data_IF_604659431043
#
_entry.id   IF_604659431043
#
_cell.length_a   1.000
_cell.length_b   1.000
_cell.length_c   1.000
_cell.angle_alpha   90.00
_cell.angle_beta   90.00
_cell.angle_gamma   90.00
#
_symmetry.space_group_name_H-M   'P 1'
#
loop_
_entity.id
_entity.type
_entity.pdbx_description
1 polymer ?
#
# COMPACT_ATOMS: atom_id res chain seq x y z
N UNK A 1 3.07 9.41 6.89
CA UNK A 1 3.05 9.84 7.83
C UNK A 1 2.48 8.81 9.12
N UNK A 2 2.98 8.68 9.85
CA UNK A 2 2.18 7.91 11.14
C UNK A 2 0.95 8.54 12.09
N UNK A 3 -0.42 8.24 12.65
CA UNK A 3 -0.31 8.61 13.74
C UNK A 3 0.59 8.05 15.04
N UNK A 4 0.78 8.94 16.23
CA UNK A 4 1.12 8.33 17.47
C UNK A 4 0.48 7.80 18.15
N UNK A 5 1.04 6.90 18.86
CA UNK A 5 -0.11 5.45 19.57
C UNK A 5 -0.74 6.07 20.66
N UNK A 6 -0.86 6.99 21.23
CA UNK A 6 -1.57 7.89 22.32
C UNK A 6 -2.31 8.66 22.22
N UNK A 7 -2.16 9.46 20.93
CA UNK A 7 -2.78 10.22 19.71
C UNK A 7 -4.35 8.95 19.29
N UNK A 8 -3.86 7.71 18.66
CA UNK A 8 -4.85 7.07 18.03
C UNK A 8 -5.74 6.32 19.33
N UNK A 9 -4.85 5.73 20.69
CA UNK A 9 -6.04 5.46 21.57
C UNK A 9 -6.96 5.92 21.93
N UNK A 10 -6.22 7.59 22.31
CA UNK A 10 -7.46 8.58 23.06
C UNK A 10 -9.00 9.15 21.83
N UNK A 11 -8.40 8.64 20.48
CA UNK A 11 -9.85 8.65 19.80
C UNK A 11 -11.23 8.50 19.95
N UNK A 12 -12.29 9.38 20.41
CA UNK A 12 -13.55 8.34 19.82
C UNK A 12 -14.25 8.17 18.84
N UNK A 13 -13.58 9.06 17.66
CA UNK A 13 -14.41 8.33 16.47
C UNK A 13 -12.56 8.42 15.59
N UNK A 14 -12.75 7.79 14.10
CA UNK A 14 -11.38 8.31 13.56
C UNK A 14 -12.03 9.72 12.63
N UNK A 15 -11.15 10.30 12.96
CA UNK A 15 -10.91 11.77 12.90
C UNK A 15 -10.39 11.76 11.53
N UNK A 16 -10.80 12.93 10.65
CA UNK A 16 -10.15 13.30 9.56
C UNK A 16 -9.27 13.30 9.78
N UNK A 17 -8.07 13.50 8.90
CA UNK A 17 -6.21 14.38 9.12
C UNK A 17 -6.70 15.91 8.89
N UNK A 18 -6.14 16.31 10.01
CA UNK A 18 -5.75 17.90 10.06
C UNK A 18 -4.02 18.22 10.27
N UNK A 19 -4.18 19.23 9.46
CA UNK A 19 -2.79 20.27 9.91
C UNK A 19 -2.94 21.45 10.93
N UNK A 20 -4.33 21.50 11.89
CA UNK A 20 -4.06 22.11 13.11
C UNK A 20 -3.49 20.67 14.14
N UNK A 21 -3.02 19.68 13.72
CA UNK A 21 -3.32 18.88 14.92
C UNK A 21 -1.61 17.79 14.71
N UNK A 22 -0.91 18.63 14.08
CA UNK A 22 0.22 18.19 13.78
C UNK A 22 1.56 17.65 15.21
N UNK A 23 1.01 17.81 16.61
CA UNK A 23 1.08 17.26 17.51
C UNK A 23 0.94 15.34 17.52
N UNK A 24 -0.15 15.54 16.93
CA UNK A 24 -0.48 13.83 17.18
C UNK A 24 0.30 12.94 15.90
N UNK A 25 1.04 13.58 15.34
CA UNK A 25 1.67 12.48 13.86
C UNK A 25 3.15 12.50 14.09
N UNK A 26 3.83 11.43 13.17
CA UNK A 26 5.28 11.99 12.20
C UNK A 26 5.17 12.32 11.36
N UNK A 27 5.24 13.35 11.21
CA UNK A 27 5.25 14.01 9.78
C UNK A 27 6.32 13.05 8.86
N UNK A 28 7.63 12.96 8.86
CA UNK A 28 8.65 12.04 8.75
C UNK A 28 7.80 11.40 7.46
N UNK A 29 8.01 11.33 6.22
CA UNK A 29 7.58 10.40 4.96
C UNK A 29 8.45 8.78 6.05
N UNK A 30 7.78 7.91 5.61
CA UNK A 30 8.27 6.66 5.74
C UNK A 30 9.43 6.53 4.99
N UNK A 31 10.28 5.86 5.15
CA UNK A 31 11.48 5.74 4.63
C UNK A 31 12.50 4.09 5.40
N UNK A 32 12.89 3.47 4.39
CA UNK A 32 13.17 2.29 4.52
C UNK A 32 14.34 2.52 6.09
N UNK A 33 14.40 1.14 6.33
CA UNK A 33 14.52 1.20 7.65
C UNK A 33 13.85 1.74 9.27
N UNK A 34 13.36 3.13 8.43
CA UNK A 34 12.46 3.51 10.05
C UNK A 34 11.10 2.51 10.21
N UNK A 35 10.49 1.80 8.81
CA UNK A 35 9.05 1.69 9.20
C UNK A 35 9.26 0.00 9.46
N UNK A 36 8.78 -0.50 10.71
CA UNK A 36 9.17 -1.76 11.11
C UNK A 36 8.30 -2.39 11.82
N UNK A 37 7.91 -3.65 11.71
CA UNK A 37 6.58 -4.23 12.38
C UNK A 37 6.60 -4.27 13.47
N UNK A 38 7.48 -4.20 14.62
CA UNK A 38 7.83 -4.06 15.73
C UNK A 38 7.43 -2.67 16.40
N UNK A 39 7.19 -1.72 15.25
CA UNK A 39 7.17 -0.53 15.98
C UNK A 39 5.78 -0.04 15.07
N UNK A 40 5.27 0.00 13.80
CA UNK A 40 4.25 0.45 13.04
C UNK A 40 3.65 -0.65 12.64
N UNK A 41 2.20 0.10 13.31
CA UNK A 41 0.89 -0.47 12.53
C UNK A 41 0.10 0.18 11.47
N UNK A 42 -0.53 -0.72 10.56
CA UNK A 42 -0.94 -0.76 9.29
C UNK A 42 -2.23 -1.20 9.41
N UNK A 43 -3.42 -0.14 9.49
CA UNK A 43 -4.35 -0.46 9.68
C UNK A 43 -5.18 -0.20 8.10
N UNK A 44 -5.98 -1.65 7.50
CA UNK A 44 -7.23 -1.73 6.24
C UNK A 44 -8.14 -2.29 6.67
N UNK A 45 -8.94 -1.03 6.23
CA UNK A 45 -10.27 -1.04 6.65
C UNK A 45 -11.31 -0.32 5.70
N UNK A 46 -12.39 -1.14 5.60
CA UNK A 46 -13.59 -0.42 4.83
C UNK A 46 -14.13 1.11 4.77
N UNK A 47 -14.08 2.19 4.19
CA UNK A 47 -15.10 3.05 4.24
C UNK A 47 -16.55 2.74 4.01
N UNK A 48 -16.98 2.82 5.45
CA UNK A 48 -18.82 3.08 5.50
C UNK A 48 -19.54 3.53 4.45
N UNK A 49 -19.01 5.04 4.47
CA UNK A 49 -19.10 5.57 3.61
C UNK A 49 -18.11 7.04 2.71
N UNK A 50 -18.38 7.43 2.34
CA UNK A 50 -17.59 8.59 1.55
C UNK A 50 -17.02 9.59 2.01
N UNK A 51 -17.68 9.83 3.11
CA UNK A 51 -17.03 11.52 3.81
C UNK A 51 -16.90 11.23 5.11
N UNK A 52 -17.03 9.95 5.96
CA UNK A 52 -16.80 9.17 7.18
C UNK A 52 -16.14 7.63 6.84
N UNK A 53 -15.40 6.83 7.32
CA UNK A 53 -15.15 5.46 7.15
C UNK A 53 -15.97 4.62 8.42
N UNK A 54 -15.50 5.16 9.41
CA UNK A 54 -16.27 4.82 10.65
C UNK A 54 -16.79 5.70 11.17
N UNK A 55 -18.25 6.02 11.04
CA UNK A 55 -19.06 7.20 11.31
C UNK A 55 -19.46 7.08 13.30
N UNK A 56 -19.84 5.68 13.31
CA UNK A 56 -19.72 5.15 14.25
C UNK A 56 -19.10 4.34 15.51
N UNK A 57 -17.42 4.96 15.18
CA UNK A 57 -16.63 4.55 15.85
C UNK A 57 -16.44 2.48 16.19
N UNK A 58 -17.29 2.05 15.11
CA UNK A 58 -17.45 0.43 15.63
C UNK A 58 -15.53 0.15 15.44
N UNK A 59 -15.00 0.17 14.19
CA UNK A 59 -14.31 -0.08 13.51
C UNK A 59 -12.93 -0.18 14.58
N UNK A 60 -12.93 1.43 14.68
CA UNK A 60 -12.02 2.43 15.64
C UNK A 60 -11.42 1.38 16.93
N UNK A 61 -12.63 1.32 17.64
CA UNK A 61 -12.84 0.47 18.84
C UNK A 61 -12.54 -0.99 18.91
N UNK A 62 -12.74 -1.68 17.97
CA UNK A 62 -12.13 -3.19 17.26
C UNK A 62 -10.62 -2.83 17.32
N UNK A 63 -9.92 -1.98 16.37
CA UNK A 63 -8.58 -1.57 16.34
C UNK A 63 -8.16 -1.70 17.85
N UNK A 64 -8.85 -0.23 18.08
CA UNK A 64 -8.14 -0.09 19.89
C UNK A 64 -7.89 -1.00 20.75
N UNK A 65 -8.89 -1.71 21.06
CA UNK A 65 -9.47 -2.82 21.58
C UNK A 65 -8.19 -3.71 21.79
N UNK A 66 -7.77 -4.38 20.75
CA UNK A 66 -6.53 -5.58 20.19
C UNK A 66 -5.32 -4.61 19.77
N UNK A 67 -5.58 -3.70 20.04
CA UNK A 67 -3.71 -2.88 20.04
C UNK A 67 -3.65 -2.24 21.45
N UNK A 68 -4.60 -1.96 21.99
CA UNK A 68 -4.13 -1.33 23.70
C UNK A 68 -3.28 -2.59 23.99
N UNK A 69 -3.49 -3.61 24.26
CA UNK A 69 -2.35 -4.94 24.93
C UNK A 69 -1.08 -5.07 24.25
N UNK A 70 -0.84 -4.23 22.79
CA UNK A 70 0.51 -4.60 22.29
C UNK A 70 1.52 -3.96 22.37
N UNK A 71 2.65 -3.50 22.20
CA UNK A 71 3.98 -2.76 22.23
C UNK A 71 4.02 -2.29 20.20
N UNK A 72 3.51 -1.27 20.37
CA UNK A 72 4.07 -0.47 19.21
C UNK A 72 3.54 1.17 19.79
N UNK A 73 4.65 1.90 18.30
CA UNK A 73 4.21 3.54 18.69
C UNK A 73 3.77 3.96 17.83
N UNK A 74 3.64 3.44 16.62
CA UNK A 74 3.10 4.31 15.19
C UNK A 74 1.88 3.68 14.82
N UNK A 75 0.75 4.57 14.34
CA UNK A 75 -0.20 3.30 13.74
C UNK A 75 -0.37 4.69 12.15
N UNK A 76 -0.94 3.69 10.92
CA UNK A 76 -1.09 3.93 9.96
C UNK A 76 -2.61 3.55 9.54
N UNK A 77 -3.05 4.83 9.43
CA UNK A 77 -5.08 4.37 8.98
C UNK A 77 -5.39 5.82 7.99
N UNK A 78 -5.64 5.18 6.74
CA UNK A 78 -5.33 6.42 5.66
C UNK A 78 -6.08 7.24 5.95
N UNK A 79 -7.51 7.27 6.35
CA UNK A 79 -8.33 8.36 6.84
C UNK A 79 -7.67 9.39 7.90
N UNK A 80 -6.88 8.98 8.55
CA UNK A 80 -6.47 10.01 9.49
C UNK A 80 -4.86 10.19 9.27
N UNK A 81 -4.22 9.55 8.32
CA UNK A 81 -3.11 9.66 7.75
C UNK A 81 -2.51 10.31 6.74
N UNK A 82 -3.81 10.43 6.21
CA UNK A 82 -3.71 11.54 4.39
C UNK A 82 -4.59 12.64 4.84
N UNK A 83 -4.33 13.31 3.88
CA UNK A 83 -5.52 14.85 3.78
C UNK A 83 -6.92 14.09 2.62
N UNK A 84 -7.75 14.78 2.88
CA UNK A 84 -8.98 13.88 2.48
C UNK A 84 -9.35 14.71 1.47
N UNK A 85 -10.43 15.06 0.10
CA UNK A 85 -10.70 15.70 -0.17
C UNK A 85 -11.64 16.91 0.31
N UNK A 86 -12.34 18.19 -0.44
CA UNK A 86 -11.20 18.93 -0.86
C UNK A 86 -9.63 18.96 -0.02
N UNK A 87 -8.65 19.08 -0.95
CA UNK A 87 -7.31 19.34 -1.03
C UNK A 87 -6.58 20.53 -1.04
N UNK A 88 -5.60 21.25 -0.64
CA UNK A 88 -4.99 22.33 -1.04
C UNK A 88 -3.79 21.66 -1.66
N UNK A 89 -3.26 22.47 -2.17
CA UNK A 89 -1.94 21.91 -3.23
C UNK A 89 -0.98 21.66 -2.60
N UNK A 90 -0.86 22.15 -1.03
CA UNK A 90 0.43 21.44 -0.43
C UNK A 90 -0.05 19.88 0.34
N UNK A 91 -1.50 19.65 0.71
CA UNK A 91 -2.29 18.58 1.00
C UNK A 91 -1.88 17.86 -0.33
N UNK A 92 -2.31 18.16 -1.21
CA UNK A 92 -2.46 17.35 -2.70
C UNK A 92 -0.82 16.31 -3.00
N UNK A 93 -0.17 17.21 -2.74
CA UNK A 93 1.51 16.98 -2.95
C UNK A 93 1.67 15.84 -2.08
N UNK A 94 1.51 16.44 -0.52
CA UNK A 94 1.67 14.83 0.58
C UNK A 94 0.80 13.90 0.38
N UNK A 95 -0.70 13.85 -0.21
CA UNK A 95 -1.53 12.67 -0.75
C UNK A 95 -1.02 12.34 -1.41
N UNK A 96 -0.19 12.45 -2.45
CA UNK A 96 0.51 11.82 -3.74
C UNK A 96 1.61 11.42 -3.33
N UNK A 97 2.58 11.71 -2.27
CA UNK A 97 4.10 11.61 -1.69
C UNK A 97 3.67 10.54 -1.19
N UNK A 98 1.82 10.52 -0.27
CA UNK A 98 1.93 9.04 1.20
C UNK A 98 1.58 7.95 -0.18
N UNK A 99 0.94 8.39 -1.55
CA UNK A 99 0.04 7.26 -2.05
C UNK A 99 1.34 6.45 -2.80
N UNK A 100 2.30 6.63 -2.76
CA UNK A 100 3.50 6.48 -3.48
C UNK A 100 4.50 5.49 -2.64
N UNK A 101 4.20 6.03 -1.28
CA UNK A 101 5.12 4.97 -0.02
C UNK A 101 3.96 4.00 0.62
N UNK A 102 2.87 3.95 0.27
CA UNK A 102 1.84 2.86 0.80
C UNK A 102 2.06 1.23 0.64
N UNK A 103 2.95 1.15 -0.55
CA UNK A 103 3.68 -0.04 -0.78
C UNK A 103 4.51 -0.76 0.26
N UNK A 104 5.67 0.23 0.72
CA UNK A 104 6.77 -0.08 1.57
C UNK A 104 6.16 0.15 2.60
N UNK A 105 5.13 1.21 3.47
CA UNK A 105 4.31 0.70 3.96
C UNK A 105 3.27 -0.31 4.62
N UNK A 106 2.56 -0.78 4.39
CA UNK A 106 1.85 -1.89 3.83
C UNK A 106 3.04 -3.26 3.82
N UNK A 107 4.02 -3.52 3.11
CA UNK A 107 5.23 -4.46 3.79
C UNK A 107 5.36 -4.87 4.82
N UNK A 108 6.04 -3.19 5.39
CA UNK A 108 7.00 -3.15 6.29
C UNK A 108 6.36 -3.35 7.94
N UNK A 109 4.71 -2.72 7.91
CA UNK A 109 3.93 -2.66 9.29
C UNK A 109 3.86 -3.63 9.53
N UNK A 110 3.43 -3.71 10.91
CA UNK A 110 2.15 -4.97 11.08
C UNK A 110 0.94 -4.84 10.85
N UNK A 111 0.03 -6.03 10.46
CA UNK A 111 -1.00 -5.72 9.16
C UNK A 111 -2.14 -6.00 10.31
N UNK A 112 -2.93 -4.87 10.36
CA UNK A 112 -4.22 -5.24 11.10
C UNK A 112 -5.67 -4.93 10.18
N UNK A 113 -6.57 -5.35 10.01
CA UNK A 113 -7.86 -5.19 9.41
C UNK A 113 -9.37 -5.91 10.23
N UNK A 114 -10.17 -5.28 9.70
CA UNK A 114 -11.57 -5.73 10.14
C UNK A 114 -12.08 -5.78 8.78
N UNK A 115 -12.93 -6.36 7.91
CA UNK A 115 -13.37 -6.52 6.64
C UNK A 115 -14.95 -6.49 7.19
N UNK A 116 -16.15 -6.05 6.18
CA UNK A 116 -17.30 -6.37 6.53
C UNK A 116 -17.33 -7.82 5.39
N UNK A 117 -18.61 -8.13 5.00
CA UNK A 117 -18.93 -8.94 4.15
C UNK A 117 -17.93 -8.32 2.68
N UNK A 118 -17.87 -9.51 1.73
CA UNK A 118 -16.91 -9.16 0.86
C UNK A 118 -17.34 -7.74 -0.41
N UNK A 119 -16.40 -7.32 -0.48
CA UNK A 119 -16.97 -6.21 -1.89
C UNK A 119 -15.38 -6.23 -2.62
N UNK A 120 -15.64 -6.26 -3.66
CA UNK A 120 -14.43 -6.25 -4.52
C UNK A 120 -13.26 -4.85 -4.70
N UNK A 121 -13.36 -4.18 -3.86
CA UNK A 121 -11.98 -3.33 -3.55
C UNK A 121 -10.69 -3.72 -4.14
N UNK A 122 -10.13 -3.21 -5.07
CA UNK A 122 -9.44 -3.15 -5.56
C UNK A 122 -8.07 -2.70 -4.25
N UNK A 123 -8.11 -1.50 -3.64
CA UNK A 123 -6.86 -1.04 -2.63
C UNK A 123 -6.72 -2.19 -1.57
N UNK A 124 -8.19 -2.92 -1.04
CA UNK A 124 -8.13 -3.94 0.00
C UNK A 124 -7.24 -5.39 -0.46
N UNK A 125 -7.18 -5.82 -1.72
CA UNK A 125 -7.25 -6.44 -2.74
C UNK A 125 -5.49 -6.56 -2.79
N UNK A 126 -5.03 -5.31 -2.98
CA UNK A 126 -3.74 -5.18 -3.15
C UNK A 126 -2.97 -5.00 -1.99
N UNK A 127 -3.61 -4.35 -0.87
CA UNK A 127 -2.72 -4.06 0.41
C UNK A 127 -3.01 -5.52 1.34
N UNK A 128 -3.77 -6.39 1.20
CA UNK A 128 -3.45 -8.18 1.73
C UNK A 128 -2.35 -8.92 0.75
N UNK A 129 -2.51 -8.62 -0.98
CA UNK A 129 -1.86 -9.06 -1.73
C UNK A 129 -0.21 -8.56 -1.32
N UNK A 130 0.07 -7.15 -1.34
CA UNK A 130 1.32 -6.59 -0.88
C UNK A 130 1.72 -7.76 0.49
N UNK A 131 1.11 -7.19 1.37
CA UNK A 131 1.52 -8.30 2.83
C UNK A 131 2.15 -9.04 2.93
N UNK A 132 0.63 -10.70 2.10
CA UNK A 132 1.15 -11.79 2.11
C UNK A 132 1.94 -12.30 1.10
N UNK A 133 2.11 -11.59 -0.16
CA UNK A 133 3.30 -12.35 -1.20
C UNK A 133 4.73 -11.24 -1.02
N UNK A 134 4.50 -10.87 0.19
CA UNK A 134 6.00 -10.06 0.49
C UNK A 134 6.56 -10.98 2.14
N UNK A 135 5.84 -11.71 2.66
CA UNK A 135 5.93 -12.52 4.11
C UNK A 135 6.71 -13.64 4.02
N UNK A 136 7.39 -14.97 4.56
CA UNK A 136 8.10 -16.09 4.45
C UNK A 136 6.37 -16.66 4.82
N UNK A 137 5.77 -16.51 5.86
CA UNK A 137 4.88 -17.45 6.21
C UNK A 137 3.55 -17.27 5.51
N UNK A 138 3.59 -16.24 4.24
CA UNK A 138 2.58 -16.04 3.41
C UNK A 138 0.84 -15.77 4.42
N UNK A 139 -0.17 -16.54 4.15
CA UNK A 139 -1.50 -16.17 4.46
C UNK A 139 -1.51 -17.57 5.41
N UNK A 140 -0.67 -18.64 5.79
CA UNK A 140 -0.83 -19.55 6.25
C UNK A 140 -0.45 -19.53 7.95
N UNK A 141 -2.19 -19.38 8.56
CA UNK A 141 -2.32 -19.32 10.26
C UNK A 141 -2.97 -17.91 10.12
N UNK A 142 -2.63 -17.05 9.05
CA UNK A 142 -3.48 -15.79 9.08
C UNK A 142 -5.11 -15.49 8.35
N UNK A 143 -5.36 -16.31 7.74
CA UNK A 143 -6.47 -16.28 7.06
C UNK A 143 -7.72 -16.57 8.23
N UNK A 144 -8.28 -15.13 8.34
CA UNK A 144 -9.25 -14.68 8.68
C UNK A 144 -10.56 -16.07 8.00
N UNK A 145 -12.13 -15.84 8.11
CA UNK A 145 -13.29 -16.00 7.19
C UNK A 145 -13.39 -14.79 6.16
N UNK A 146 -13.12 -13.24 7.24
CA UNK A 146 -13.22 -12.18 5.94
C UNK A 146 -12.17 -11.68 5.27
N UNK A 147 -11.08 -12.26 5.24
CA UNK A 147 -10.38 -12.29 4.14
C UNK A 147 -10.01 -13.57 3.29
N UNK A 148 -11.04 -14.63 3.42
CA UNK A 148 -10.55 -15.70 2.65
C UNK A 148 -11.10 -15.21 1.21
N UNK A 149 -11.85 -14.93 0.80
CA UNK A 149 -12.43 -14.35 -0.60
C UNK A 149 -11.23 -13.84 -1.28
N UNK A 150 -10.29 -12.79 -0.50
CA UNK A 150 -9.54 -11.68 -1.53
C UNK A 150 -8.29 -13.01 -1.18
N UNK A 151 -7.57 -13.69 -0.33
CA UNK A 151 -7.04 -14.78 -0.40
C UNK A 151 -7.25 -15.71 -1.73
N UNK A 152 -7.95 -16.12 -2.07
CA UNK A 152 -8.32 -17.18 -2.96
C UNK A 152 -8.42 -16.65 -4.40
N UNK A 153 -8.56 -15.32 -4.50
CA UNK A 153 -8.50 -14.19 -5.48
C UNK A 153 -6.93 -14.02 -5.54
N UNK A 154 -6.29 -13.96 -4.84
CA UNK A 154 -4.65 -13.99 -4.87
C UNK A 154 -3.72 -15.10 -5.16
N UNK A 155 -4.77 -16.07 -4.74
CA UNK A 155 -3.83 -17.59 -5.14
C UNK A 155 -4.32 -17.91 -7.28
N UNK A 156 -5.95 -17.29 -7.05
CA UNK A 156 -5.80 -17.33 -8.63
C UNK A 156 -5.44 -16.37 -9.55
N UNK A 157 -4.90 -15.37 -9.07
CA UNK A 157 -3.56 -14.27 -9.69
C UNK A 157 -2.27 -14.89 -9.81
N UNK A 158 -2.07 -15.41 -9.09
CA UNK A 158 -0.82 -17.02 -9.41
C UNK A 158 -1.05 -17.93 -10.55
N UNK A 159 -2.10 -18.02 -10.71
CA UNK A 159 -2.26 -19.25 -11.54
C UNK A 159 -2.72 -18.60 -12.98
N UNK A 160 -3.71 -17.62 -13.16
CA UNK A 160 -4.13 -17.37 -14.68
C UNK A 160 -4.71 -15.93 -14.76
N UNK A 161 -3.34 -15.18 -13.92
CA UNK A 161 -2.70 -13.55 -13.86
C UNK A 161 -3.92 -12.48 -13.39
N UNK A 162 -2.92 -11.63 -13.20
CA UNK A 162 -4.11 -10.22 -12.22
C UNK A 162 -5.44 -10.08 -13.18
N UNK A 163 -4.72 -9.59 -14.17
CA UNK A 163 -6.23 -8.85 -14.96
C UNK A 163 -7.20 -9.31 -15.30
N UNK A 164 -6.97 -10.81 -16.04
CA UNK A 164 -8.14 -11.84 -15.76
C UNK A 164 -8.91 -12.13 -14.49
N UNK A 165 -8.02 -12.28 -12.89
CA UNK A 165 -8.86 -12.28 -12.02
C UNK A 165 -9.41 -10.80 -11.55
N UNK A 166 -9.03 -9.79 -11.58
CA UNK A 166 -9.67 -8.30 -11.49
C UNK A 166 -10.91 -8.40 -12.33
N UNK A 167 -10.85 -8.91 -13.46
CA UNK A 167 -12.07 -8.71 -14.46
C UNK A 167 -13.11 -9.62 -14.27
N UNK A 168 -12.52 -11.03 -13.74
CA UNK A 168 -13.81 -11.76 -13.44
C UNK A 168 -14.44 -11.52 -12.09
N UNK A 169 -13.82 -10.80 -11.24
CA UNK A 169 -14.27 -10.43 -10.37
C UNK A 169 -14.97 -9.17 -9.73
N UNK A 170 -14.79 -8.45 -10.98
CA UNK A 170 -15.71 -7.08 -10.74
C UNK A 170 -14.41 -5.90 -10.06
N UNK A 171 -13.57 -6.07 -9.51
CA UNK A 171 -12.07 -5.28 -8.74
C UNK A 171 -12.17 -4.04 -9.34
N UNK A 172 -12.44 -3.05 -8.75
CA UNK A 172 -12.72 -1.57 -9.12
C UNK A 172 -12.12 -0.69 -7.91
N UNK A 173 -12.03 0.67 -8.08
CA UNK A 173 -10.99 2.06 -7.56
C UNK A 173 -12.40 2.59 -7.54
N UNK A 174 -12.22 3.89 -6.94
CA UNK A 174 -13.00 5.07 -7.16
C UNK A 174 -12.76 6.27 -8.47
N UNK A 175 -11.32 5.71 -8.62
CA UNK A 175 -10.19 6.48 -9.46
C UNK A 175 -9.61 5.31 -10.33
N UNK A 176 -10.05 5.86 -11.52
CA UNK A 176 -9.23 4.84 -12.57
C UNK A 176 -7.65 4.89 -12.53
N UNK A 177 -7.04 5.67 -12.56
CA UNK A 177 -5.61 6.10 -12.48
C UNK A 177 -5.36 5.17 -10.52
N UNK A 178 -5.90 4.84 -9.90
CA UNK A 178 -5.59 3.94 -8.67
C UNK A 178 -5.79 2.90 -9.28
N UNK A 179 -6.63 2.07 -10.18
CA UNK A 179 -6.52 0.45 -10.95
C UNK A 179 -5.18 0.47 -11.65
N UNK A 180 -4.89 1.63 -12.64
CA UNK A 180 -3.84 1.62 -13.00
C UNK A 180 -2.20 1.28 -12.34
N UNK A 181 -2.09 1.86 -11.51
CA UNK A 181 -1.36 2.47 -10.16
C UNK A 181 -1.02 0.29 -9.51
N UNK A 182 -2.09 0.06 -8.88
CA UNK A 182 -2.44 -1.06 -8.29
C UNK A 182 -2.16 -2.27 -9.15
N UNK A 183 -2.97 -1.95 -10.38
CA UNK A 183 -2.83 -3.02 -11.37
C UNK A 183 -1.07 -3.52 -11.83
N UNK A 184 0.00 -2.45 -11.94
CA UNK A 184 0.89 -2.67 -12.26
C UNK A 184 1.79 -3.52 -10.53
N UNK A 185 1.71 -3.17 -9.40
CA UNK A 185 2.36 -3.34 -8.38
C UNK A 185 1.85 -4.78 -8.48
N UNK A 186 0.84 -5.31 -8.10
CA UNK A 186 -0.01 -6.51 -8.22
C UNK A 186 1.02 -7.66 -9.41
N UNK A 187 0.65 -7.01 -10.72
CA UNK A 187 1.39 -8.22 -11.63
C UNK A 187 3.14 -8.18 -11.55
N UNK A 188 3.41 -7.61 -10.50
CA UNK A 188 4.98 -7.18 -9.99
C UNK A 188 5.26 -7.92 -9.37
N UNK A 189 4.30 -8.37 -7.96
CA UNK A 189 4.21 -9.13 -6.88
C UNK A 189 4.05 -10.40 -7.48
N UNK A 190 3.19 -10.75 -8.23
CA UNK A 190 2.44 -11.84 -8.53
C UNK A 190 3.42 -12.81 -9.16
N UNK A 191 4.29 -11.82 -10.29
CA UNK A 191 5.49 -11.81 -11.18
C UNK A 191 7.08 -12.49 -10.64
N UNK A 192 7.07 -11.49 -9.75
CA UNK A 192 8.43 -12.23 -8.61
C UNK A 192 8.51 -13.59 -7.70
N UNK A 193 6.74 -13.82 -7.42
CA UNK A 193 6.69 -14.89 -6.78
C UNK A 193 6.73 -16.26 -7.74
N UNK A 194 5.87 -16.10 -8.99
CA UNK A 194 5.97 -17.53 -9.77
C UNK A 194 7.67 -17.55 -10.79
N UNK A 195 7.86 -16.49 -10.41
CA UNK A 195 9.65 -17.12 -10.85
C UNK A 195 10.30 -17.21 -9.36
N UNK A 196 9.46 -17.87 -8.70
CA UNK A 196 10.28 -18.19 -7.25
C UNK A 196 11.23 -17.48 -6.88
N UNK A 197 11.17 -16.08 -6.96
CA UNK A 197 12.44 -15.00 -6.58
C UNK A 197 12.18 -15.25 -4.44
N UNK A 198 12.93 -15.05 -3.87
CA UNK A 198 13.15 -15.50 -2.40
C UNK A 198 12.71 -14.55 -2.02
N UNK A 199 11.86 -14.27 -0.73
CA UNK A 199 11.10 -13.18 -0.11
C UNK A 199 11.66 -12.10 0.46
N UNK A 200 13.07 -12.75 0.83
CA UNK A 200 13.66 -11.18 0.90
C UNK A 200 14.44 -10.57 -0.07
N UNK A 201 15.08 -11.32 -1.55
CA UNK A 201 14.96 -10.78 -2.17
C UNK A 201 13.76 -10.07 -3.24
N UNK A 202 12.34 -10.42 -2.75
CA UNK A 202 11.33 -9.71 -3.20
C UNK A 202 11.11 -8.03 -2.16
N UNK A 203 11.77 -8.07 -1.50
CA UNK A 203 11.69 -7.32 -0.54
C UNK A 203 12.31 -6.10 -0.27
N UNK A 204 14.04 -6.88 -1.31
CA UNK A 204 14.69 -5.94 -1.23
C UNK A 204 14.41 -4.67 -2.69
N UNK A 205 14.31 -5.73 -3.86
CA UNK A 205 13.78 -5.14 -5.04
C UNK A 205 12.52 -3.84 -4.95
N UNK A 206 11.40 -4.64 -4.25
CA UNK A 206 10.23 -3.75 -4.10
C UNK A 206 10.49 -2.43 -2.98
N UNK A 207 11.67 -2.35 -2.09
CA UNK A 207 12.01 -1.34 -1.48
C UNK A 207 12.64 -0.65 -2.11
N UNK A 208 14.04 -0.93 -2.69
CA UNK A 208 13.89 -0.03 -3.92
C UNK A 208 13.39 0.62 -4.92
N UNK A 209 11.86 0.27 -5.08
CA UNK A 209 10.95 0.53 -6.28
C UNK A 209 10.05 1.58 -5.69
N UNK A 210 9.92 1.18 -4.07
CA UNK A 210 8.88 2.34 -3.50
C UNK A 210 9.64 3.31 -2.70
N UNK A 211 10.82 3.12 -2.34
CA UNK A 211 11.52 4.65 -1.84
C UNK A 211 12.70 5.28 -3.04
N UNK A 212 12.40 4.54 -4.15
CA UNK A 212 12.81 5.86 -4.97
C UNK A 212 12.43 5.59 -6.43
N UNK A 213 10.73 6.32 -5.99
CA UNK A 213 10.20 6.37 -7.09
C UNK A 213 10.54 6.92 -8.23
N UNK A 214 11.79 7.35 -8.70
CA UNK A 214 12.41 7.98 -9.87
C UNK A 214 12.90 7.05 -10.76
N UNK A 215 13.32 6.05 -9.82
CA UNK A 215 14.22 4.82 -10.90
C UNK A 215 13.96 4.33 -11.72
N UNK A 216 14.46 4.62 -12.90
CA UNK A 216 13.84 3.27 -14.35
C UNK A 216 14.32 2.37 -14.24
N UNK A 217 15.44 1.96 -14.18
CA UNK A 217 15.79 0.63 -14.34
C UNK A 217 16.35 0.29 -12.19
N UNK A 218 16.01 -1.10 -11.94
CA UNK A 218 16.59 -1.34 -11.02
C UNK A 218 17.61 -2.86 -11.09
N UNK A 219 18.73 -3.05 -10.99
CA UNK A 219 19.51 -4.01 -10.93
C UNK A 219 19.94 -4.83 -9.39
N UNK A 220 19.12 -6.06 -9.44
CA UNK A 220 18.77 -6.94 -7.72
C UNK A 220 19.51 -8.15 -8.08
N UNK A 221 20.69 -8.53 -7.43
CA UNK A 221 21.40 -9.69 -7.06
C UNK A 221 20.80 -10.54 -6.37
N UNK A 222 19.67 -11.69 -7.00
CA UNK A 222 18.91 -12.52 -5.85
C UNK A 222 19.83 -13.80 -6.15
N UNK A 223 19.12 -14.71 -5.42
CA UNK A 223 19.77 -16.20 -5.29
C UNK A 223 19.45 -16.96 -6.59
N UNK A 224 18.49 -16.74 -7.24
CA UNK A 224 18.02 -16.52 -8.38
C UNK A 224 19.15 -16.12 -9.81
N UNK A 225 20.05 -15.21 -9.47
CA UNK A 225 20.59 -14.67 -10.32
C UNK A 225 20.17 -12.95 -10.33
N UNK A 226 20.79 -11.94 -11.48
CA UNK A 226 20.77 -10.78 -11.69
C UNK A 226 19.64 -10.57 -12.11
N UNK A 227 18.45 -9.93 -11.08
CA UNK A 227 17.13 -9.14 -11.83
C UNK A 227 17.11 -7.84 -12.62
N UNK A 228 16.89 -7.64 -13.72
CA UNK A 228 17.05 -6.57 -13.96
C UNK A 228 15.84 -5.62 -14.40
N UNK A 229 15.08 -4.92 -13.88
CA UNK A 229 13.31 -4.12 -13.50
C UNK A 229 13.33 -3.05 -14.35
N UNK A 230 12.78 -2.65 -15.82
CA UNK A 230 12.65 -1.83 -16.18
C UNK A 230 10.92 -1.12 -15.57
N UNK A 231 11.32 -0.40 -14.56
CA UNK A 231 10.11 0.10 -14.36
C UNK A 231 8.84 0.44 -15.36
N UNK A 232 9.35 1.56 -16.30
CA UNK A 232 8.17 2.39 -17.17
C UNK A 232 7.91 1.81 -18.20
N UNK A 233 8.86 0.77 -18.47
CA UNK A 233 8.97 -0.18 -19.90
C UNK A 233 8.05 -1.21 -19.84
N UNK A 234 7.37 -1.81 -18.24
CA UNK A 234 6.64 -2.79 -17.71
C UNK A 234 7.31 -4.41 -18.08
N UNK A 235 8.69 -4.31 -17.68
CA UNK A 235 9.93 -5.36 -18.49
C UNK A 235 10.46 -5.89 -17.00
N UNK A 236 10.63 -7.03 -16.98
CA UNK A 236 11.54 -7.89 -15.86
C UNK A 236 12.34 -8.55 -16.40
N UNK A 237 13.95 -8.98 -16.65
CA UNK A 237 14.90 -9.73 -16.91
C UNK A 237 15.21 -10.79 -16.33
N UNK A 238 14.86 -12.07 -16.40
CA UNK A 238 15.88 -12.78 -15.26
C UNK A 238 16.89 -14.37 -16.01
N UNK A 239 17.55 -14.52 -15.65
CA UNK A 239 18.77 -15.54 -16.42
C UNK A 239 18.72 -15.64 -18.14
N UNK A 240 18.12 -14.64 -18.98
CA UNK A 240 18.35 -14.00 -20.27
C UNK A 240 16.72 -14.37 -20.39
N UNK A 241 15.71 -14.60 -19.75
CA UNK A 241 14.02 -14.60 -19.77
C UNK A 241 13.71 -13.18 -19.82
N UNK A 242 13.03 -12.42 -20.22
CA UNK A 242 12.10 -11.29 -20.51
C UNK A 242 10.48 -11.41 -20.27
N UNK A 243 10.16 -10.88 -19.39
CA UNK A 243 9.07 -11.20 -18.77
C UNK A 243 8.12 -9.52 -18.60
N UNK A 244 6.89 -9.87 -18.84
CA UNK A 244 6.38 -7.94 -19.01
C UNK A 244 5.31 -8.03 -18.11
N UNK A 245 4.84 -7.06 -17.49
CA UNK A 245 3.80 -6.28 -16.50
C UNK A 245 3.25 -4.79 -17.03
N UNK A 246 2.60 -4.33 -16.61
CA UNK A 246 1.48 -3.41 -16.87
C UNK A 246 2.66 -2.26 -16.41
N UNK A 247 3.58 -1.01 -17.45
CA UNK A 247 4.31 -0.25 -16.76
C UNK A 247 3.96 0.64 -15.60
N UNK A 248 4.86 0.92 -15.00
CA UNK A 248 3.91 1.65 -13.87
C UNK A 248 3.66 3.29 -14.33
N UNK A 249 2.83 3.99 -13.84
CA UNK A 249 2.43 5.14 -14.00
C UNK A 249 3.37 6.41 -13.58
N UNK A 250 3.97 7.24 -14.68
CA UNK A 250 4.97 8.07 -14.50
C UNK A 250 4.08 9.79 -13.72
N UNK A 251 3.84 9.60 -12.47
CA UNK A 251 2.80 10.37 -11.06
C UNK A 251 4.19 11.34 -11.38
N UNK A 252 5.33 10.97 -10.91
CA UNK A 252 6.15 12.46 -10.35
C UNK A 252 6.40 13.33 -11.57
N UNK A 253 7.29 12.85 -12.70
CA UNK A 253 7.61 14.00 -13.85
C UNK A 253 6.47 15.08 -14.28
N UNK A 254 5.00 14.66 -14.13
CA UNK A 254 3.79 14.95 -14.53
C UNK A 254 3.54 16.46 -13.30
N UNK A 255 3.59 15.70 -12.08
CA UNK A 255 3.21 16.65 -10.60
C UNK A 255 4.41 17.64 -10.65
N UNK A 256 5.69 17.51 -10.89
CA UNK A 256 6.73 18.43 -10.85
C UNK A 256 6.64 19.25 -11.61
N UNK A 257 6.45 18.97 -12.75
CA UNK A 257 5.76 20.18 -13.98
C UNK A 257 4.42 21.24 -13.65
N UNK A 258 3.38 20.43 -13.21
CA UNK A 258 2.21 21.32 -13.09
C UNK A 258 2.46 22.03 -11.25
N UNK A 259 3.53 21.92 -10.56
CA UNK A 259 3.98 22.34 -9.66
C UNK A 259 4.72 23.60 -9.97
N UNK A 260 5.48 23.36 -11.28
CA UNK A 260 6.60 24.33 -11.61
C UNK A 260 6.15 25.59 -12.66
N UNK A 261 5.09 25.11 -13.20
CA UNK A 261 4.33 25.99 -13.89
C UNK A 261 3.55 27.15 -13.32
N UNK A 262 3.39 27.22 -12.35
CA UNK A 262 2.48 28.16 -11.50
C UNK A 262 3.24 28.38 -10.14
N UNK A 263 4.12 29.67 -10.51
CA UNK A 263 4.73 30.44 -8.97
C UNK A 263 4.18 31.49 -8.38
N UNK A 264 2.67 31.86 -9.21
CA UNK A 264 2.01 32.84 -8.74
C UNK A 264 0.22 32.63 -8.04
N UNK A 265 0.29 31.79 -7.17
CA UNK A 265 -1.04 31.72 -6.12
C UNK A 265 -0.48 31.05 -5.11
N UNK A 266 -0.47 32.00 -3.61
CA UNK A 266 0.06 32.05 -2.53
C UNK A 266 -1.34 32.75 -1.87
#
# INVERSE_FOLDING_TARGET
MFQRREAFLSQKTMTKWSKDRLGDYVLLPASNGYVTRSQCQFVSHFWRTRDNPDPGGEYLRLVQRDLKVQTWSYIWVDWTCMPQHPRKRNEEFYFLQSLQLMPGIIRNCAFMWYYPPFEPRLWILYEIAEYTLTCDDGLQGIITPDMKEFASHIDEMLQVGVRSTLSRHGYGCTFDRDKEFLTSWLEVLVLLRKLAIDTDDVRVLMDHLTWSPSIEVVLCHTKNGIVVFCRFEGTLTLKGACHTFTPFPRWMVNTLKLLSLNPRAN
#
